data_IF_554629330703
#
_entry.id   IF_554629330703
#
_cell.length_a   1.000
_cell.length_b   1.000
_cell.length_c   1.000
_cell.angle_alpha   90.00
_cell.angle_beta   90.00
_cell.angle_gamma   90.00
#
_symmetry.space_group_name_H-M   'P 1'
#
loop_
_entity.id
_entity.type
_entity.pdbx_description
1 polymer ?
#
# COMPACT_ATOMS: atom_id res chain seq x y z
N UNK A 1 9.01 -7.12 14.68
CA UNK A 1 10.04 -6.27 14.81
C UNK A 1 11.23 -6.92 14.50
N UNK A 2 11.43 -7.80 15.71
CA UNK A 2 13.18 -7.58 16.06
C UNK A 2 13.73 -8.76 14.47
N UNK A 3 13.33 -9.46 13.98
CA UNK A 3 13.21 -9.92 12.78
C UNK A 3 13.50 -8.81 11.40
N UNK A 4 12.99 -7.65 11.14
CA UNK A 4 12.81 -6.57 10.73
C UNK A 4 14.37 -6.02 11.07
N UNK A 5 14.83 -5.88 12.20
CA UNK A 5 16.36 -5.11 12.76
C UNK A 5 16.99 -5.94 12.14
N UNK A 6 16.93 -7.47 12.41
CA UNK A 6 18.17 -8.50 12.15
C UNK A 6 18.34 -8.34 10.77
N UNK A 7 17.39 -8.30 9.89
CA UNK A 7 17.39 -8.40 8.41
C UNK A 7 18.28 -7.51 7.85
N UNK A 8 18.27 -5.88 8.82
CA UNK A 8 18.35 -4.47 7.86
C UNK A 8 19.39 -4.46 8.93
N UNK A 9 20.51 -5.06 9.59
CA UNK A 9 21.48 -5.39 10.79
C UNK A 9 21.58 -3.86 11.40
N UNK A 10 20.17 -3.74 11.89
CA UNK A 10 20.04 -2.87 13.14
C UNK A 10 19.91 -3.76 14.31
N UNK A 11 20.79 -3.23 15.95
CA UNK A 11 20.12 -3.75 16.95
C UNK A 11 19.11 -3.22 17.62
N UNK A 12 18.65 -2.25 17.21
CA UNK A 12 17.33 -1.91 18.06
C UNK A 12 16.52 -0.87 17.41
N UNK A 13 15.37 -0.38 17.79
CA UNK A 13 14.64 0.42 17.24
C UNK A 13 15.36 2.09 17.09
N UNK A 14 15.88 2.13 17.23
CA UNK A 14 16.62 3.95 17.92
C UNK A 14 17.46 3.62 16.26
N UNK A 15 18.52 2.87 16.26
CA UNK A 15 19.42 2.22 14.93
C UNK A 15 18.18 2.67 13.92
N UNK A 16 17.33 1.53 14.21
CA UNK A 16 16.62 1.53 12.84
C UNK A 16 15.81 3.15 12.77
N UNK A 17 15.31 3.83 13.39
CA UNK A 17 14.60 5.26 13.24
C UNK A 17 16.21 6.23 12.85
N UNK A 18 17.13 6.01 13.15
CA UNK A 18 17.71 6.55 12.64
C UNK A 18 18.32 6.76 11.22
N UNK A 19 18.34 5.42 10.82
CA UNK A 19 18.41 5.00 8.99
C UNK A 19 16.78 5.40 8.18
N UNK A 20 16.10 4.83 9.41
CA UNK A 20 15.14 5.52 8.23
C UNK A 20 13.80 6.46 8.29
N UNK A 21 14.32 7.02 9.58
CA UNK A 21 13.48 8.59 9.68
C UNK A 21 12.34 7.92 9.76
N UNK A 22 11.38 6.95 9.84
CA UNK A 22 10.40 6.63 9.92
C UNK A 22 9.69 6.70 8.93
N UNK A 23 10.30 7.41 7.63
CA UNK A 23 9.68 7.67 6.11
C UNK A 23 8.77 6.31 5.61
N UNK A 24 7.57 7.31 4.80
CA UNK A 24 6.79 6.51 4.53
C UNK A 24 6.33 7.14 3.06
N UNK A 25 5.93 6.44 2.18
CA UNK A 25 4.79 7.14 1.12
C UNK A 25 3.33 7.25 1.52
N UNK A 26 2.85 7.01 2.95
CA UNK A 26 1.83 7.28 3.20
C UNK A 26 1.31 8.74 3.53
N UNK A 27 2.30 9.21 4.28
CA UNK A 27 2.55 10.72 4.66
C UNK A 27 3.83 11.74 4.46
N UNK A 28 3.92 12.45 5.45
CA UNK A 28 5.32 13.49 5.59
C UNK A 28 5.51 13.40 6.60
N UNK A 29 5.36 12.71 7.97
CA UNK A 29 5.97 12.52 9.10
C UNK A 29 7.35 11.70 8.57
N UNK A 30 8.26 12.20 9.99
CA UNK A 30 9.40 11.94 9.90
C UNK A 30 10.00 11.92 11.22
N UNK A 31 11.40 11.50 11.52
CA UNK A 31 11.94 11.63 12.74
C UNK A 31 13.85 11.71 12.48
N UNK A 32 14.24 12.10 13.14
CA UNK A 32 15.28 13.18 12.97
C UNK A 32 16.12 13.03 14.96
N UNK A 33 17.53 12.59 14.83
CA UNK A 33 18.16 13.37 16.07
C UNK A 33 18.16 14.95 15.96
N UNK A 34 18.05 15.01 17.83
CA UNK A 34 17.85 16.78 17.69
C UNK A 34 18.72 17.56 17.50
N UNK A 35 20.31 17.09 17.25
CA UNK A 35 21.52 17.44 16.63
C UNK A 35 21.70 17.22 15.27
N UNK A 36 20.54 16.99 14.59
CA UNK A 36 20.74 16.29 13.09
C UNK A 36 20.40 17.61 12.16
N UNK A 37 21.69 17.64 11.56
CA UNK A 37 21.08 19.23 10.70
C UNK A 37 20.35 18.59 9.39
N UNK A 38 19.91 17.69 9.33
CA UNK A 38 18.99 17.00 7.89
C UNK A 38 17.48 17.88 8.14
N UNK A 39 16.91 18.39 7.13
CA UNK A 39 15.99 18.90 6.56
C UNK A 39 14.91 17.65 5.68
N UNK A 40 13.96 18.65 5.40
CA UNK A 40 13.11 17.43 4.43
C UNK A 40 13.29 17.04 2.98
N UNK A 41 13.76 17.97 2.74
CA UNK A 41 14.06 17.90 1.20
C UNK A 41 15.46 17.13 0.98
N UNK A 42 16.10 16.94 2.19
CA UNK A 42 17.28 15.31 1.68
C UNK A 42 17.06 14.21 2.25
N UNK A 43 15.61 14.07 2.83
CA UNK A 43 15.35 12.84 3.24
C UNK A 43 13.85 12.46 2.76
N UNK A 44 12.94 13.14 1.39
CA UNK A 44 11.65 13.28 1.02
C UNK A 44 11.65 12.38 0.52
N UNK A 45 10.86 10.69 0.63
CA UNK A 45 10.65 9.81 -0.21
C UNK A 45 9.85 10.70 -2.04
N UNK A 46 9.40 11.40 -1.53
CA UNK A 46 8.72 11.87 -3.27
C UNK A 46 9.72 12.94 -3.61
N UNK A 47 10.61 13.10 -3.41
CA UNK A 47 12.04 14.19 -4.15
C UNK A 47 13.37 13.57 -4.78
N UNK A 48 13.79 12.53 -3.81
CA UNK A 48 15.17 11.54 -3.89
C UNK A 48 14.59 10.71 -4.50
N UNK A 49 15.98 9.96 -5.57
CA UNK A 49 15.59 8.61 -6.05
C UNK A 49 15.46 7.51 -4.68
N UNK A 50 15.18 6.49 -5.05
CA UNK A 50 15.07 5.45 -4.48
C UNK A 50 16.53 4.73 -4.20
N UNK A 51 17.12 3.74 -3.45
CA UNK A 51 17.87 2.63 -3.60
C UNK A 51 17.45 1.54 -4.17
N UNK A 52 17.80 1.47 -5.10
CA UNK A 52 17.49 0.18 -6.16
C UNK A 52 17.99 -0.95 -5.67
N UNK A 53 18.97 -1.19 -4.70
CA UNK A 53 19.45 -2.39 -4.27
C UNK A 53 18.78 -2.99 -3.33
N UNK A 54 18.46 -1.74 -2.20
CA UNK A 54 16.89 -2.30 -1.60
C UNK A 54 15.87 -2.66 -2.16
N UNK A 55 14.99 -1.77 -3.09
CA UNK A 55 14.10 -2.41 -3.58
C UNK A 55 14.05 -3.95 -4.02
N UNK A 56 15.48 -3.75 -4.80
CA UNK A 56 15.57 -5.21 -5.61
C UNK A 56 15.31 -6.77 -4.40
N UNK A 57 15.90 -6.30 -3.28
CA UNK A 57 16.05 -7.13 -2.20
C UNK A 57 14.83 -7.25 -1.64
N UNK A 58 14.10 -6.01 -1.33
CA UNK A 58 13.02 -6.18 -0.52
C UNK A 58 11.75 -7.46 -2.04
N UNK A 59 11.78 -7.05 -3.04
CA UNK A 59 11.36 -7.43 -4.05
C UNK A 59 11.37 -9.20 -4.05
N UNK A 60 13.06 -9.42 -4.28
CA UNK A 60 13.37 -11.20 -4.09
C UNK A 60 13.47 -11.83 -2.57
N UNK A 61 13.42 -11.04 -2.19
CA UNK A 61 12.84 -11.65 -0.43
C UNK A 61 13.99 -11.80 0.10
N UNK A 62 15.39 -11.30 -0.95
CA UNK A 62 16.72 -11.59 -0.22
C UNK A 62 17.10 -10.94 0.65
N UNK A 63 17.93 -11.14 1.85
CA UNK A 63 18.90 -10.59 2.88
C UNK A 63 19.47 -9.57 2.22
N UNK A 64 19.26 -8.04 2.17
CA UNK A 64 20.03 -7.18 1.61
C UNK A 64 21.25 -6.70 2.76
N UNK A 65 22.74 -7.24 2.34
CA UNK A 65 24.09 -7.31 3.21
C UNK A 65 24.78 -5.42 2.55
N UNK A 66 23.51 -4.73 1.93
CA UNK A 66 24.04 -3.39 1.94
C UNK A 66 23.74 -2.49 2.71
N UNK A 67 24.62 -1.60 2.71
CA UNK A 67 24.11 -0.66 3.95
C UNK A 67 23.17 0.34 3.37
N UNK A 68 21.74 0.39 4.41
CA UNK A 68 20.72 1.04 4.15
C UNK A 68 20.86 2.49 3.50
N UNK A 69 20.06 2.98 3.06
CA UNK A 69 19.77 4.23 2.83
C UNK A 69 18.22 4.89 3.44
N UNK A 70 18.10 5.59 3.76
CA UNK A 70 16.99 6.71 4.21
C UNK A 70 15.76 6.52 3.13
N UNK A 71 16.10 6.63 1.72
CA UNK A 71 15.99 6.89 0.73
C UNK A 71 15.09 5.48 0.13
N UNK A 72 14.80 4.54 1.13
CA UNK A 72 14.21 2.92 0.51
C UNK A 72 12.41 3.09 1.12
N UNK A 73 11.77 3.55 0.25
CA UNK A 73 10.03 3.47 0.62
C UNK A 73 9.34 2.04 1.51
N UNK A 74 10.22 0.63 0.82
CA UNK A 74 10.47 -0.60 1.05
C UNK A 74 10.06 -0.59 2.85
N UNK A 75 10.34 0.31 3.46
CA UNK A 75 10.56 0.49 5.68
C UNK A 75 9.34 0.80 5.68
N UNK A 76 8.25 1.74 4.86
CA UNK A 76 6.87 1.55 5.29
C UNK A 76 6.06 1.06 4.33
N UNK A 77 6.37 -0.26 3.73
CA UNK A 77 5.64 -0.91 2.93
C UNK A 77 4.93 -1.85 3.86
N UNK A 78 3.61 -2.41 3.78
CA UNK A 78 2.50 -3.12 4.40
C UNK A 78 2.63 -4.26 3.66
N UNK A 79 2.46 -5.64 3.88
CA UNK A 79 2.07 -6.53 3.44
C UNK A 79 2.36 -7.45 3.37
N UNK A 80 2.30 -8.90 3.03
CA UNK A 80 2.97 -10.18 3.15
C UNK A 80 3.90 -11.06 1.62
N UNK A 81 2.97 -9.53 0.59
CA UNK A 81 3.60 -10.01 -1.08
C UNK A 81 4.92 -9.25 -1.14
N UNK A 82 6.08 -10.11 -2.23
CA UNK A 82 6.79 -9.66 -2.85
C UNK A 82 6.52 -8.47 -3.46
N UNK A 83 7.21 -7.04 -3.05
CA UNK A 83 6.54 -5.58 -3.55
C UNK A 83 7.64 -4.50 -3.48
N UNK A 84 7.87 -3.53 -4.36
CA UNK A 84 9.04 -2.42 -4.40
C UNK A 84 8.24 -1.69 -4.95
N UNK A 85 8.93 0.02 -4.59
CA UNK A 85 8.76 1.30 -5.16
C UNK A 85 9.39 1.15 -6.46
N UNK A 86 9.18 2.11 -7.37
CA UNK A 86 9.98 1.96 -8.52
C UNK A 86 9.84 3.67 -9.23
N UNK A 87 10.71 4.17 -9.35
CA UNK A 87 10.61 5.26 -9.98
C UNK A 87 10.77 5.66 -11.44
N UNK A 88 9.67 5.94 -12.31
CA UNK A 88 9.91 6.28 -13.49
C UNK A 88 9.63 7.37 -13.90
N UNK A 89 10.91 8.44 -14.18
CA UNK A 89 10.94 9.67 -14.32
C UNK A 89 10.22 10.30 -12.94
N UNK A 90 9.11 11.13 -13.78
CA UNK A 90 8.40 11.69 -12.43
C UNK A 90 7.27 11.30 -12.12
N UNK A 91 7.13 9.88 -12.23
CA UNK A 91 6.19 9.01 -11.31
C UNK A 91 6.73 7.93 -10.47
N UNK A 92 5.51 7.51 -8.82
CA UNK A 92 6.05 6.79 -8.12
C UNK A 92 5.35 5.78 -8.69
N UNK A 93 5.97 4.08 -9.04
CA UNK A 93 5.10 3.04 -9.09
C UNK A 93 4.83 1.70 -8.09
N UNK A 94 4.33 1.50 -7.41
CA UNK A 94 4.30 0.45 -6.55
C UNK A 94 4.15 -0.71 -7.32
N UNK A 95 5.01 -2.05 -7.68
CA UNK A 95 5.22 -2.83 -8.00
C UNK A 95 4.64 -3.94 -7.60
N UNK A 96 4.41 -5.09 -7.22
CA UNK A 96 3.39 -5.85 -6.85
C UNK A 96 3.08 -7.17 -7.56
N UNK A 97 4.05 -8.38 -6.94
CA UNK A 97 4.24 -9.65 -7.06
C UNK A 97 3.22 -10.29 -6.59
N UNK A 98 2.69 -11.60 -7.40
CA UNK A 98 1.39 -12.58 -6.85
C UNK A 98 2.51 -13.28 -5.41
N UNK A 99 2.27 -14.02 -5.03
CA UNK A 99 2.45 -14.96 -3.91
C UNK A 99 3.36 -16.46 -4.84
N UNK A 100 4.27 -16.94 -4.17
CA UNK A 100 4.83 -18.22 -4.92
C UNK A 100 3.95 -19.49 -5.10
N UNK A 101 2.24 -19.16 -4.46
CA UNK A 101 1.30 -20.43 -4.38
C UNK A 101 0.22 -20.03 -5.11
N UNK A 102 0.06 -18.42 -5.59
CA UNK A 102 -0.67 -18.06 -6.54
C UNK A 102 -0.66 -16.93 -7.06
N UNK A 103 0.14 -17.45 -8.17
CA UNK A 103 0.92 -16.38 -8.66
C UNK A 103 0.27 -15.24 -10.03
N UNK A 104 -1.23 -15.63 -9.81
CA UNK A 104 -2.01 -14.64 -10.50
C UNK A 104 -2.59 -13.78 -9.80
N UNK A 105 -2.47 -13.26 -8.39
CA UNK A 105 -2.72 -12.01 -8.22
C UNK A 105 -2.75 -10.71 -8.86
N UNK A 106 -1.52 -10.76 -9.43
CA UNK A 106 -1.36 -9.32 -10.11
C UNK A 106 -2.33 -9.35 -11.31
N UNK A 107 -2.79 -10.54 -12.24
CA UNK A 107 -3.90 -10.41 -13.17
C UNK A 107 -5.19 -10.33 -12.77
N UNK A 108 -5.23 -10.77 -11.21
CA UNK A 108 -6.78 -10.87 -10.46
C UNK A 108 -6.80 -9.51 -10.08
N UNK A 109 -6.14 -8.37 -9.68
CA UNK A 109 -5.70 -7.22 -9.46
C UNK A 109 -6.02 -6.32 -11.04
N UNK A 110 -5.29 -6.56 -11.55
CA UNK A 110 -5.87 -5.86 -12.91
C UNK A 110 -6.88 -5.81 -13.46
N UNK A 111 -7.78 -7.26 -13.56
CA UNK A 111 -8.94 -7.76 -13.92
C UNK A 111 -10.28 -6.88 -13.28
N UNK A 112 -9.83 -6.86 -11.42
CA UNK A 112 -10.89 -6.27 -10.98
C UNK A 112 -10.58 -4.81 -11.03
N UNK A 113 -9.81 -4.45 -11.41
CA UNK A 113 -9.71 -2.79 -11.54
C UNK A 113 -10.39 -2.82 -12.99
N UNK A 114 -11.20 -3.52 -13.84
CA UNK A 114 -11.73 -3.05 -15.43
C UNK A 114 -13.23 -2.93 -14.69
N UNK A 115 -13.68 -3.72 -13.39
CA UNK A 115 -14.89 -3.66 -13.26
C UNK A 115 -14.73 -2.76 -12.00
N UNK A 116 -14.12 -2.33 -10.99
CA UNK A 116 -13.69 -1.15 -10.45
C UNK A 116 -14.20 0.49 -10.70
N UNK A 117 -13.84 0.39 -12.03
CA UNK A 117 -13.84 1.83 -12.66
C UNK A 117 -14.94 2.23 -13.16
N UNK A 118 -15.89 1.31 -12.83
CA UNK A 118 -17.02 1.09 -13.71
C UNK A 118 -18.10 0.92 -12.53
N UNK A 119 -18.12 0.92 -11.34
CA UNK A 119 -18.55 0.89 -9.58
C UNK A 119 -18.38 2.04 -9.11
N UNK A 120 -17.19 2.51 -8.50
CA UNK A 120 -16.16 3.27 -8.35
C UNK A 120 -15.97 4.70 -9.04
N UNK A 121 -16.12 5.64 -8.61
CA UNK A 121 -15.49 6.66 -8.96
C UNK A 121 -13.98 7.37 -9.14
N UNK A 122 -13.59 6.55 -8.16
CA UNK A 122 -12.29 7.13 -7.77
C UNK A 122 -11.59 5.71 -7.21
N UNK A 123 -10.57 5.00 -8.16
CA UNK A 123 -10.03 3.92 -8.14
C UNK A 123 -8.72 3.90 -8.43
N UNK A 124 -7.53 3.29 -7.75
CA UNK A 124 -6.59 3.05 -7.78
C UNK A 124 -6.25 2.15 -9.41
N UNK A 125 -6.17 2.50 -10.07
CA UNK A 125 -5.51 1.46 -11.63
C UNK A 125 -4.60 0.92 -11.63
N UNK A 126 -4.49 -0.28 -11.62
CA UNK A 126 -3.47 -1.35 -11.91
C UNK A 126 -3.37 -1.84 -13.34
N UNK A 127 -2.30 -1.98 -13.25
CA UNK A 127 -1.60 -2.01 -15.40
C UNK A 127 -0.95 -3.88 -14.94
N UNK A 128 -0.64 -4.26 -15.81
CA UNK A 128 0.15 -5.64 -16.10
C UNK A 128 1.35 -5.06 -16.50
N UNK A 129 2.70 -6.26 -15.94
CA UNK A 129 4.20 -5.76 -16.00
C UNK A 129 4.81 -7.14 -15.67
N UNK A 130 6.02 -7.08 -16.18
CA UNK A 130 7.38 -8.01 -15.95
C UNK A 130 8.60 -6.78 -14.88
N UNK A 131 8.72 -7.71 -14.25
CA UNK A 131 9.97 -7.16 -12.95
C UNK A 131 10.24 -8.03 -12.69
N UNK A 132 11.62 -8.66 -12.96
CA UNK A 132 13.04 -9.45 -12.61
C UNK A 132 12.34 -11.07 -12.77
N UNK A 133 11.68 -10.96 -14.06
CA UNK A 133 11.31 -12.28 -14.99
C UNK A 133 10.40 -12.47 -13.99
N UNK A 134 9.25 -12.12 -13.27
CA UNK A 134 8.04 -12.22 -12.38
C UNK A 134 7.05 -11.43 -13.23
N UNK A 135 5.66 -11.82 -12.86
CA UNK A 135 4.56 -11.26 -13.46
C UNK A 135 4.22 -9.88 -11.97
N UNK A 136 4.13 -8.93 -12.41
CA UNK A 136 3.61 -7.91 -11.73
C UNK A 136 2.31 -7.36 -12.00
N UNK A 137 1.21 -6.81 -10.85
CA UNK A 137 0.40 -5.46 -11.17
C UNK A 137 1.20 -4.56 -10.89
N UNK A 138 1.29 -3.24 -11.62
CA UNK A 138 1.80 -2.20 -11.23
C UNK A 138 0.85 -0.62 -11.15
N UNK A 139 0.70 0.06 -9.91
CA UNK A 139 -0.06 1.03 -9.72
C UNK A 139 0.62 2.70 -9.58
N UNK A 140 0.19 3.40 -9.81
CA UNK A 140 0.57 5.02 -9.56
C UNK A 140 0.36 5.48 -7.99
N UNK A 141 1.62 5.77 -7.74
CA UNK A 141 1.70 6.34 -6.02
C UNK A 141 0.11 7.27 -5.99
N UNK A 142 -0.84 7.68 -4.72
CA UNK A 142 -1.90 8.04 -5.15
C UNK A 142 -1.94 9.20 -3.69
N UNK A 143 -0.97 9.07 -3.12
CA UNK A 143 -0.35 10.02 -2.21
C UNK A 143 0.55 11.44 -2.63
N UNK A 144 0.81 12.44 -2.05
CA UNK A 144 1.71 13.28 -2.41
C UNK A 144 2.47 13.70 -0.96
N UNK A 145 3.46 14.97 -1.25
CA UNK A 145 3.89 15.89 -0.15
C UNK A 145 2.51 16.73 0.19
N UNK A 146 1.52 16.52 -0.21
CA UNK A 146 0.09 17.84 0.14
C UNK A 146 -0.91 16.72 0.37
N UNK A 147 -1.01 15.64 0.13
CA UNK A 147 -2.02 14.03 0.48
C UNK A 147 -1.52 13.17 0.77
N UNK A 148 -1.68 12.92 1.98
CA UNK A 148 -1.35 11.98 2.63
C UNK A 148 -2.59 10.54 3.07
N UNK A 149 -2.51 9.46 3.53
CA UNK A 149 -3.32 8.62 3.26
C UNK A 149 -3.56 8.08 4.96
N UNK A 150 -4.77 8.05 5.56
CA UNK A 150 -4.86 7.42 6.81
C UNK A 150 -5.92 5.94 6.44
N UNK A 151 -5.49 5.18 6.72
CA UNK A 151 -6.39 4.16 6.83
C UNK A 151 -7.45 3.43 7.78
N UNK A 152 -8.24 2.91 7.65
CA UNK A 152 -9.20 3.15 8.61
C UNK A 152 -9.63 2.62 10.14
N UNK A 153 -8.18 1.38 9.90
CA UNK A 153 -7.69 1.01 11.16
C UNK A 153 -6.95 2.05 12.13
N UNK A 154 -6.69 3.05 11.87
CA UNK A 154 -5.86 4.20 12.32
C UNK A 154 -6.28 5.09 13.21
N UNK A 155 -8.11 5.16 12.33
CA UNK A 155 -8.94 6.48 12.66
C UNK A 155 -10.12 5.76 13.55
N UNK A 156 -10.36 4.45 13.22
CA UNK A 156 -11.76 4.08 13.44
C UNK A 156 -11.60 3.20 15.10
N UNK A 157 -12.71 3.60 16.26
CA UNK A 157 -11.97 3.11 17.51
C UNK A 157 -12.35 1.16 17.27
N UNK A 158 -11.93 0.49 17.99
CA UNK A 158 -11.73 -0.93 18.21
C UNK A 158 -13.62 -1.06 18.02
N UNK A 159 -14.17 -0.42 18.73
CA UNK A 159 -15.63 -0.21 19.26
C UNK A 159 -16.65 -0.34 18.12
N UNK A 160 -16.19 0.26 17.20
CA UNK A 160 -17.04 0.92 15.91
C UNK A 160 -16.44 -0.18 14.79
N UNK A 161 -16.06 -1.01 14.81
CA UNK A 161 -15.00 -1.84 13.64
C UNK A 161 -16.34 -3.02 13.05
N UNK A 162 -17.36 -2.68 13.70
CA UNK A 162 -18.41 -3.40 12.61
C UNK A 162 -18.44 -3.00 11.60
N UNK A 163 -19.11 -3.75 10.54
CA UNK A 163 -19.53 -3.17 9.61
C UNK A 163 -20.57 -1.68 9.46
N UNK A 164 -21.52 -2.19 10.35
CA UNK A 164 -22.78 -1.10 10.85
C UNK A 164 -22.17 0.18 10.88
N UNK A 165 -21.18 0.08 11.94
CA UNK A 165 -20.08 1.16 12.80
C UNK A 165 -19.23 1.78 11.67
N UNK A 166 -18.73 1.38 10.93
CA UNK A 166 -17.52 2.22 9.73
C UNK A 166 -18.52 2.54 8.72
N UNK A 167 -19.63 2.12 8.52
CA UNK A 167 -20.75 2.62 7.26
C UNK A 167 -21.07 4.12 8.09
N UNK A 168 -21.42 4.21 9.15
CA UNK A 168 -22.20 5.31 10.53
C UNK A 168 -21.06 6.20 10.34
N UNK A 169 -19.77 5.55 10.55
CA UNK A 169 -18.40 7.01 10.53
C UNK A 169 -18.20 7.29 9.21
N UNK A 170 -17.86 6.94 8.03
CA UNK A 170 -18.38 7.02 6.70
C UNK A 170 -19.33 7.91 6.73
N UNK A 171 -20.40 7.53 6.63
CA UNK A 171 -21.83 8.67 6.70
C UNK A 171 -21.38 10.11 7.27
N UNK A 172 -20.87 9.88 8.68
CA UNK A 172 -20.60 11.43 9.39
C UNK A 172 -19.89 12.01 8.83
N UNK A 173 -18.51 11.68 7.93
CA UNK A 173 -17.65 12.20 6.91
C UNK A 173 -17.80 13.07 5.75
N UNK A 174 -19.35 12.24 5.48
CA UNK A 174 -19.87 12.52 3.77
C UNK A 174 -19.80 11.37 2.40
N UNK A 175 -18.85 10.79 2.90
CA UNK A 175 -18.26 9.24 2.26
C UNK A 175 -19.08 8.35 2.82
N UNK A 176 -20.20 8.30 2.90
CA UNK A 176 -21.22 6.76 3.25
C UNK A 176 -21.41 6.53 1.62
N UNK A 177 -21.58 7.25 1.00
CA UNK A 177 -21.99 6.51 -1.19
C UNK A 177 -21.12 5.90 -1.57
N UNK A 178 -20.01 6.48 -1.26
CA UNK A 178 -18.15 6.00 -1.73
C UNK A 178 -17.99 4.63 -1.15
N UNK A 179 -18.06 4.57 0.48
CA UNK A 179 -17.71 3.33 1.20
C UNK A 179 -18.98 1.88 0.20
N UNK A 180 -20.22 2.67 0.91
CA UNK A 180 -20.99 1.63 -0.02
C UNK A 180 -20.52 0.78 -1.84
N UNK A 181 -20.49 1.68 -2.12
CA UNK A 181 -19.45 1.36 -3.37
C UNK A 181 -18.51 0.16 -3.57
N UNK A 182 -17.46 0.95 -2.77
CA UNK A 182 -16.31 -0.59 -2.24
C UNK A 182 -17.22 -1.25 -1.93
N UNK A 183 -17.81 -1.36 -1.17
CA UNK A 183 -18.68 -2.48 -0.13
C UNK A 183 -19.72 -3.97 -1.69
N UNK A 184 -20.02 -2.50 -2.65
CA UNK A 184 -20.84 -3.37 -3.67
C UNK A 184 -19.44 -4.33 -4.87
N UNK A 185 -18.85 -3.25 -4.73
CA UNK A 185 -17.33 -3.76 -5.83
C UNK A 185 -17.06 -5.01 -5.20
N UNK A 186 -16.40 -4.82 -3.69
CA UNK A 186 -16.09 -6.09 -3.01
C UNK A 186 -16.81 -7.08 -3.51
N UNK A 187 -18.27 -7.33 -3.64
CA UNK A 187 -18.93 -8.42 -3.65
C UNK A 187 -19.18 -8.74 -5.21
N UNK A 188 -18.90 -7.95 -5.82
CA UNK A 188 -19.32 -7.91 -7.35
C UNK A 188 -17.67 -8.69 -8.14
N UNK A 189 -16.36 -8.28 -7.22
CA UNK A 189 -15.62 -8.99 -7.37
C UNK A 189 -14.84 -9.86 -6.86
N UNK A 190 -15.83 -10.42 -6.15
CA UNK A 190 -15.26 -11.51 -4.28
C UNK A 190 -14.26 -11.48 -3.95
N UNK A 191 -13.52 -10.36 -3.86
CA UNK A 191 -12.49 -9.53 -2.78
C UNK A 191 -13.17 -10.17 -1.54
N UNK A 192 -11.75 -11.24 -1.17
CA UNK A 192 -11.65 -11.54 0.02
C UNK A 192 -11.16 -11.06 1.20
N UNK A 193 -9.96 -10.21 0.61
CA UNK A 193 -8.95 -9.45 1.78
C UNK A 193 -9.55 -7.66 1.72
N UNK A 194 -10.47 -7.30 1.98
CA UNK A 194 -10.44 -5.81 2.06
C UNK A 194 -11.18 -5.73 3.81
N UNK A 195 -9.96 -5.73 4.41
CA UNK A 195 -9.72 -5.29 5.78
C UNK A 195 -9.29 -4.09 6.02
N UNK A 196 -9.44 -3.25 7.08
CA UNK A 196 -9.28 -1.58 7.57
C UNK A 196 -8.24 -1.09 7.16
N UNK A 197 -7.36 -2.00 6.20
CA UNK A 197 -6.19 -1.55 5.94
C UNK A 197 -6.18 -1.18 4.86
N UNK A 198 -6.70 -1.44 4.00
CA UNK A 198 -6.55 -1.69 2.19
C UNK A 198 -8.24 -0.52 2.09
N UNK A 199 -8.74 0.24 2.89
CA UNK A 199 -9.17 1.58 2.85
C UNK A 199 -8.83 2.52 3.51
N UNK A 200 -9.38 3.99 3.41
CA UNK A 200 -9.14 4.72 4.29
C UNK A 200 -9.66 6.31 4.13
N UNK A 201 -9.03 7.42 4.45
CA UNK A 201 -9.46 8.82 4.01
C UNK A 201 -8.28 9.05 3.29
N UNK A 202 -8.24 10.41 2.49
CA UNK A 202 -7.25 11.53 2.37
C UNK A 202 -7.00 12.70 2.63
N UNK A 203 -5.94 13.07 3.87
CA UNK A 203 -5.55 14.32 4.44
C UNK A 203 -4.78 15.27 4.04
N UNK A 204 -5.06 16.26 4.07
CA UNK A 204 -3.97 17.43 3.78
C UNK A 204 -2.86 17.25 4.96
N UNK A 205 -1.52 16.92 4.75
CA UNK A 205 -0.34 16.77 5.29
C UNK A 205 0.09 17.78 5.91
N UNK A 206 -0.49 19.20 6.18
CA UNK A 206 -0.18 20.06 6.85
C UNK A 206 -1.36 20.64 7.87
N UNK A 207 -2.44 20.47 7.69
CA UNK A 207 -4.07 20.83 8.07
C UNK A 207 -4.19 19.47 8.89
N UNK A 208 -3.74 18.25 8.80
CA UNK A 208 -4.64 17.38 8.85
C UNK A 208 -5.82 16.94 8.67
N UNK A 209 -6.73 17.91 8.20
CA UNK A 209 -7.99 18.03 7.80
C UNK A 209 -8.45 16.61 6.48
N UNK A 210 -9.18 16.23 6.58
CA UNK A 210 -9.66 15.05 6.13
C UNK A 210 -10.47 15.69 4.91
N UNK A 211 -9.61 15.32 3.28
CA UNK A 211 -10.05 15.97 2.34
C UNK A 211 -10.92 14.91 1.24
N UNK A 212 -11.00 13.42 1.35
CA UNK A 212 -11.67 12.82 0.82
C UNK A 212 -11.47 11.48 0.87
N UNK A 213 -12.45 10.50 0.65
CA UNK A 213 -12.08 9.22 0.74
C UNK A 213 -10.82 8.89 0.10
N UNK A 214 -10.12 8.13 0.62
CA UNK A 214 -9.46 7.58 -0.57
C UNK A 214 -10.10 6.44 -1.84
N UNK A 215 -9.21 6.66 -3.02
CA UNK A 215 -9.20 5.74 -3.84
C UNK A 215 -9.17 4.16 -3.58
N UNK A 216 -10.09 3.47 -4.55
CA UNK A 216 -10.36 2.19 -4.02
C UNK A 216 -9.06 1.65 -4.28
N UNK A 217 -8.43 0.57 -3.57
CA UNK A 217 -7.02 -0.24 -4.10
C UNK A 217 -7.21 -1.50 -3.09
N UNK A 218 -6.07 -1.82 -3.80
CA UNK A 218 -5.86 -3.42 -3.44
C UNK A 218 -6.52 -4.57 -3.48
N UNK A 219 -6.68 -5.01 -4.97
CA UNK A 219 -8.09 -5.60 -5.08
C UNK A 219 -6.91 -7.02 -5.93
N UNK A 220 -5.96 -7.48 -5.07
CA UNK A 220 -4.86 -8.88 -5.71
C UNK A 220 -6.20 -9.68 -5.40
N UNK A 221 -6.75 -10.13 -4.16
CA UNK A 221 -7.61 -11.09 -3.48
C UNK A 221 -8.98 -11.60 -4.19
N UNK A 222 -8.75 -11.23 -5.57
CA UNK A 222 -10.24 -11.01 -5.79
C UNK A 222 -10.38 -11.99 -7.68
N UNK A 223 -11.63 -12.55 -7.66
CA UNK A 223 -12.12 -12.93 -9.40
C UNK A 223 -11.29 -14.54 -8.81
N UNK A 224 -11.62 -15.23 -7.42
CA UNK A 224 -11.16 -16.63 -7.18
C UNK A 224 -9.86 -17.00 -7.47
N UNK A 225 -8.70 -16.57 -7.49
CA UNK A 225 -7.77 -16.13 -7.61
C UNK A 225 -6.93 -17.52 -7.21
N UNK A 226 -7.59 -17.97 -6.36
CA UNK A 226 -6.84 -19.29 -5.35
C UNK A 226 -7.79 -20.61 -5.51
N UNK A 227 -8.96 -20.73 -6.41
CA UNK A 227 -9.36 -21.69 -6.74
C UNK A 227 -8.90 -22.36 -8.35
N UNK A 228 -8.21 -23.81 -8.00
CA UNK A 228 -8.26 -24.42 -9.53
C UNK A 228 -9.50 -24.87 -10.06
N UNK A 229 -9.14 -24.96 -11.61
CA UNK A 229 -10.09 -25.20 -11.88
C UNK A 229 -11.31 -26.74 -11.86
N UNK A 230 -10.92 -27.91 -11.18
CA UNK A 230 -11.58 -28.42 -10.42
C UNK A 230 -12.99 -27.25 -9.63
N UNK A 231 -12.31 -26.89 -8.74
CA UNK A 231 -13.31 -25.96 -8.22
C UNK A 231 -14.28 -25.12 -8.54
N UNK A 232 -13.75 -24.11 -9.97
CA UNK A 232 -14.65 -23.77 -10.20
C UNK A 232 -15.46 -24.45 -11.14
N UNK A 233 -15.25 -25.57 -11.74
CA UNK A 233 -16.20 -26.43 -12.06
C UNK A 233 -17.34 -26.94 -11.22
N UNK A 234 -16.78 -27.39 -10.24
CA UNK A 234 -18.44 -27.41 -8.95
C UNK A 234 -18.43 -26.44 -8.30
N UNK A 235 -18.43 -24.92 -8.92
CA UNK A 235 -19.16 -23.72 -7.68
C UNK A 235 -20.81 -24.16 -8.18
N UNK A 236 -21.26 -23.97 -6.88
CA UNK A 236 -23.17 -24.17 -7.00
C UNK A 236 -23.69 -23.15 -7.78
#
# INVERSE_FOLDING_TARGET
IPELFYQYGCNDLEGFLNITHALSLNDTFWVKPEDSGLCWADVSLYRNPFDELVSAAAFDGRPGGTSLSSTSPEFGTDGYFAKCWVREGQKILLYKCGSDTFVVEPLSEFLATQVAERVCPEVVRYDLGFYHDRLVSKCRLFTSEQLGLVKAHDMLPQRERSISGILRHFEELGFGDAFRRMCVLDALILNVDRHLGNFGVLVDNQTLEIQRMAPVFDHNRSLLFDMDQAQLENLP
#
